data_IF_395847204492
#
_entry.id   IF_395847204492
#
_cell.length_a   1.000
_cell.length_b   1.000
_cell.length_c   1.000
_cell.angle_alpha   90.00
_cell.angle_beta   90.00
_cell.angle_gamma   90.00
#
_symmetry.space_group_name_H-M   'P 1'
#
loop_
_entity.id
_entity.type
_entity.pdbx_description
1 polymer ?
#
# COMPACT_ATOMS: atom_id res chain seq x y z
N UNK A 1 1.58 -11.65 -12.27
CA UNK A 1 2.34 -11.55 -10.60
C UNK A 1 2.46 -10.03 -10.91
N UNK A 2 2.31 -9.21 -9.84
CA UNK A 2 2.33 -7.66 -9.78
C UNK A 2 4.13 -7.32 -8.79
N UNK A 3 4.93 -6.30 -9.71
CA UNK A 3 5.69 -5.89 -9.20
C UNK A 3 6.02 -4.36 -9.34
N UNK A 4 6.73 -3.65 -8.57
CA UNK A 4 7.11 -2.61 -8.97
C UNK A 4 8.97 -2.11 -9.30
N UNK A 5 8.69 -0.54 -9.98
CA UNK A 5 10.26 -0.45 -10.35
C UNK A 5 10.57 0.86 -9.21
N UNK A 6 11.49 1.34 -9.74
CA UNK A 6 12.37 2.09 -8.44
C UNK A 6 11.27 3.78 -9.02
N UNK A 7 11.13 3.81 -10.37
CA UNK A 7 10.14 5.37 -10.52
C UNK A 7 8.74 5.37 -9.62
N UNK A 8 8.32 4.26 -9.00
CA UNK A 8 6.75 4.17 -8.58
C UNK A 8 6.03 3.98 -10.04
N UNK A 9 6.55 3.08 -10.46
CA UNK A 9 5.39 2.19 -11.77
C UNK A 9 5.58 1.01 -11.38
N UNK A 10 4.07 0.51 -11.22
CA UNK A 10 3.56 -0.75 -10.85
C UNK A 10 3.14 -1.53 -12.52
N UNK A 11 4.16 -2.63 -12.68
CA UNK A 11 3.77 -3.67 -13.90
C UNK A 11 2.53 -5.03 -12.97
N UNK A 12 2.21 -5.92 -14.28
CA UNK A 12 1.80 -7.17 -14.14
C UNK A 12 2.23 -7.74 -14.99
N UNK A 13 3.15 -8.93 -14.57
CA UNK A 13 3.62 -9.83 -15.57
C UNK A 13 3.00 -11.02 -15.79
N UNK A 14 2.41 -11.47 -16.81
CA UNK A 14 1.66 -12.61 -17.25
C UNK A 14 2.95 -13.50 -17.77
N UNK A 15 3.38 -14.56 -16.62
CA UNK A 15 3.78 -15.78 -17.29
C UNK A 15 2.95 -17.12 -17.81
N UNK A 16 3.90 -17.50 -19.09
CA UNK A 16 3.14 -18.48 -19.61
C UNK A 16 4.01 -19.50 -19.82
N UNK A 17 4.27 -20.41 -20.08
CA UNK A 17 5.56 -21.80 -19.84
C UNK A 17 6.58 -20.53 -20.00
N UNK A 18 7.68 -20.76 -21.00
CA UNK A 18 9.14 -19.86 -21.13
C UNK A 18 8.83 -18.59 -21.59
N UNK A 19 7.24 -18.24 -21.68
CA UNK A 19 6.86 -16.55 -22.46
C UNK A 19 6.78 -15.80 -21.03
N UNK A 20 6.58 -14.71 -21.06
CA UNK A 20 6.30 -13.56 -20.61
C UNK A 20 5.80 -12.76 -20.92
N UNK A 21 4.68 -11.24 -20.48
CA UNK A 21 4.08 -10.73 -21.16
C UNK A 21 4.00 -9.49 -19.84
N UNK A 22 4.74 -8.16 -19.93
CA UNK A 22 4.53 -7.03 -18.94
C UNK A 22 3.50 -6.23 -19.32
N UNK A 23 2.44 -5.78 -18.28
CA UNK A 23 1.89 -4.30 -18.47
C UNK A 23 2.19 -3.46 -17.59
N UNK A 24 2.36 -1.93 -18.09
CA UNK A 24 2.32 -1.03 -16.83
C UNK A 24 0.80 -0.88 -16.49
N UNK A 25 0.44 -0.60 -15.17
CA UNK A 25 -0.92 -0.70 -14.51
C UNK A 25 -1.35 0.15 -13.98
N UNK A 26 0.18 0.85 -12.96
CA UNK A 26 -0.11 2.47 -12.95
C UNK A 26 0.93 3.25 -12.83
N UNK A 27 1.22 4.51 -12.80
CA UNK A 27 2.14 5.39 -12.95
C UNK A 27 2.14 6.39 -11.17
N UNK A 28 2.42 5.50 -9.95
CA UNK A 28 2.19 6.77 -9.06
C UNK A 28 2.95 7.77 -8.66
N UNK A 29 3.72 7.95 -9.77
CA UNK A 29 5.52 8.95 -9.83
C UNK A 29 6.02 9.23 -7.93
N UNK A 30 6.36 7.78 -7.29
CA UNK A 30 6.84 7.56 -6.00
C UNK A 30 7.11 6.34 -5.59
N UNK A 31 8.59 6.47 -5.16
CA UNK A 31 9.10 4.86 -5.27
C UNK A 31 8.40 3.94 -4.19
N UNK A 32 7.92 3.11 -4.81
CA UNK A 32 7.28 1.86 -3.92
C UNK A 32 8.14 0.99 -3.03
N UNK A 33 7.87 1.23 -1.81
CA UNK A 33 8.44 0.17 -0.97
C UNK A 33 8.03 -1.30 -0.67
N UNK A 34 6.42 -1.43 -0.64
CA UNK A 34 5.58 -2.36 -0.68
C UNK A 34 4.17 -2.33 -1.31
N UNK A 35 3.70 -3.57 -1.40
CA UNK A 35 3.10 -3.72 -2.39
C UNK A 35 2.16 -5.19 -1.66
N UNK A 36 0.87 -4.73 -1.34
CA UNK A 36 0.12 -6.00 -0.86
C UNK A 36 -1.22 -6.12 -0.87
N UNK A 37 -1.59 -6.96 -0.87
CA UNK A 37 -3.11 -7.75 -1.47
C UNK A 37 -3.99 -7.55 -0.89
N UNK A 38 -5.07 -7.19 -0.72
CA UNK A 38 -5.84 -7.16 0.45
C UNK A 38 -6.69 -9.09 0.26
N UNK A 39 -6.89 -9.45 1.59
CA UNK A 39 -7.28 -10.74 2.12
C UNK A 39 -8.59 -11.32 0.43
N UNK A 40 -9.43 -10.91 0.07
CA UNK A 40 -10.15 -11.49 -0.85
C UNK A 40 -9.51 -10.69 -2.55
N UNK A 41 -7.72 -10.30 -2.80
CA UNK A 41 -7.39 -10.08 -3.65
C UNK A 41 -8.03 -9.23 -4.75
N UNK A 42 -8.93 -8.52 -4.35
CA UNK A 42 -9.97 -7.15 -5.32
C UNK A 42 -8.49 -5.70 -5.12
N UNK A 43 -8.01 -5.78 -3.77
CA UNK A 43 -7.41 -4.09 -3.93
C UNK A 43 -6.16 -4.90 -3.47
N UNK A 44 -5.23 -3.88 -4.10
CA UNK A 44 -3.96 -4.26 -3.71
C UNK A 44 -3.48 -2.86 -3.49
N UNK A 45 -2.55 -2.51 -2.24
CA UNK A 45 -2.09 -1.38 -1.77
C UNK A 45 -0.76 -0.94 -2.06
N UNK A 46 -0.21 0.16 -2.74
CA UNK A 46 1.14 0.72 -2.81
C UNK A 46 1.52 1.40 -1.85
N UNK A 47 2.23 1.12 -1.23
CA UNK A 47 3.12 1.93 -0.30
C UNK A 47 3.92 2.35 -0.43
N UNK A 48 4.22 3.45 -0.30
CA UNK A 48 5.20 4.50 -1.08
C UNK A 48 6.28 4.86 0.57
N UNK A 49 7.85 4.68 -0.37
CA UNK A 49 8.95 5.28 0.69
C UNK A 49 8.43 6.23 1.86
N UNK A 50 7.72 6.82 0.96
CA UNK A 50 7.11 8.60 1.92
C UNK A 50 5.66 8.09 2.63
N UNK A 51 5.43 7.26 2.75
CA UNK A 51 4.26 6.51 3.66
C UNK A 51 3.20 6.90 3.11
N UNK A 52 2.67 7.53 1.58
CA UNK A 52 1.12 7.59 1.11
C UNK A 52 1.05 6.10 0.30
N UNK A 53 0.02 6.01 0.82
CA UNK A 53 -0.47 4.71 0.39
C UNK A 53 -1.38 4.84 -0.39
N UNK A 54 -1.31 4.09 -2.03
CA UNK A 54 -2.59 4.35 -3.07
C UNK A 54 -3.25 2.89 -2.99
N UNK A 55 -4.64 3.16 -3.63
CA UNK A 55 -5.18 1.81 -3.86
C UNK A 55 -5.06 1.41 -5.35
N UNK A 56 -5.19 0.31 -5.89
CA UNK A 56 -5.16 -0.48 -6.97
C UNK A 56 -6.16 -1.63 -7.22
N UNK A 57 -7.10 -1.83 -8.26
CA UNK A 57 -8.16 -2.60 -8.20
C UNK A 57 -7.78 -3.03 -9.45
N UNK A 58 -6.96 -4.47 -10.00
CA UNK A 58 -6.62 -4.97 -11.03
C UNK A 58 -8.19 -5.12 -12.09
N UNK A 59 -9.53 -6.13 -11.22
CA UNK A 59 -10.69 -6.20 -12.05
C UNK A 59 -10.90 -4.74 -12.97
N UNK A 60 -10.94 -3.87 -12.25
CA UNK A 60 -11.56 -2.90 -13.39
C UNK A 60 -10.68 -1.81 -13.64
N UNK A 61 -9.26 -2.32 -14.37
CA UNK A 61 -8.21 -1.81 -14.81
C UNK A 61 -7.88 -0.29 -14.34
N UNK A 62 -7.83 -0.70 -13.20
CA UNK A 62 -8.33 0.63 -12.38
C UNK A 62 -6.73 1.84 -12.83
N UNK A 63 -6.92 2.95 -12.26
CA UNK A 63 -5.81 3.97 -12.14
C UNK A 63 -5.65 3.92 -10.86
N UNK A 64 -4.54 3.60 -9.82
CA UNK A 64 -3.95 4.14 -8.38
C UNK A 64 -4.75 5.49 -7.86
N UNK A 65 -5.29 4.80 -6.93
CA UNK A 65 -6.02 6.39 -6.07
C UNK A 65 -5.60 6.33 -5.34
N UNK A 66 -5.29 7.80 -4.73
CA UNK A 66 -4.69 7.95 -3.26
C UNK A 66 -5.49 7.94 -2.40
N UNK A 67 -4.94 6.59 -1.24
CA UNK A 67 -5.80 7.05 0.03
C UNK A 67 -5.84 7.64 0.80
N UNK A 68 -4.82 7.41 1.18
CA UNK A 68 -4.35 8.45 2.22
C UNK A 68 -2.71 8.84 2.43
N UNK A 69 -2.17 9.91 3.03
CA UNK A 69 -0.97 10.09 3.10
C UNK A 69 -0.90 10.25 4.60
N UNK A 70 0.16 9.01 4.97
CA UNK A 70 0.28 8.86 6.82
C UNK A 70 1.54 9.34 6.96
N UNK A 71 1.83 10.34 6.15
CA UNK A 71 2.50 11.56 6.04
C UNK A 71 3.41 12.09 7.66
N UNK A 72 3.93 10.98 7.98
CA UNK A 72 4.75 10.91 9.78
C UNK A 72 6.53 10.83 8.71
N UNK A 73 7.21 11.53 9.52
CA UNK A 73 8.63 11.32 9.02
C UNK A 73 9.46 10.35 9.07
N UNK A 74 8.17 9.15 9.80
CA UNK A 74 8.51 7.64 10.26
C UNK A 74 7.37 7.18 10.37
N UNK A 75 6.79 7.08 9.12
CA UNK A 75 6.29 5.68 8.84
C UNK A 75 6.67 4.18 8.12
N UNK A 76 6.44 3.34 9.26
CA UNK A 76 7.53 2.20 9.18
C UNK A 76 6.53 0.77 8.16
N UNK A 77 5.36 0.72 8.12
CA UNK A 77 4.69 -0.05 7.27
C UNK A 77 2.77 0.51 7.50
N UNK A 78 2.49 -0.35 6.62
CA UNK A 78 0.69 0.00 6.97
C UNK A 78 0.47 -2.06 6.13
N UNK A 79 -0.61 -2.73 6.60
CA UNK A 79 -1.22 -3.66 6.18
C UNK A 79 -2.70 -4.16 6.37
N UNK A 80 -3.21 -4.81 5.58
CA UNK A 80 -5.26 -4.95 5.38
C UNK A 80 -5.22 -5.52 6.97
N UNK A 81 -6.23 -4.62 7.67
CA UNK A 81 -7.21 -5.44 8.92
C UNK A 81 -7.78 -6.58 8.74
N UNK A 82 -6.99 -7.69 9.01
CA UNK A 82 -7.84 -9.17 8.88
C UNK A 82 -9.02 -9.30 10.00
N UNK A 83 -9.94 -10.32 9.46
CA UNK A 83 -10.43 -11.17 8.24
C UNK A 83 -11.10 -10.12 7.54
N UNK A 84 -10.77 -8.95 7.14
CA UNK A 84 -11.69 -7.91 6.55
C UNK A 84 -10.92 -7.37 5.59
N UNK A 85 -11.85 -6.76 4.76
CA UNK A 85 -11.13 -5.93 3.58
C UNK A 85 -11.48 -4.59 3.36
N UNK A 86 -12.13 -3.99 4.44
CA UNK A 86 -12.60 -2.62 4.75
C UNK A 86 -11.72 -1.90 5.25
N UNK A 87 -10.64 -1.94 6.24
CA UNK A 87 -9.92 -1.54 6.71
C UNK A 87 -7.90 -1.53 6.45
N UNK A 88 -7.18 -0.59 6.65
CA UNK A 88 -5.78 -0.63 6.59
C UNK A 88 -5.61 -0.32 7.97
N UNK A 89 -4.28 -0.88 8.72
CA UNK A 89 -3.55 -0.20 9.37
C UNK A 89 -2.07 0.14 8.89
N UNK A 90 -2.19 1.35 9.57
CA UNK A 90 -0.66 2.09 9.57
C UNK A 90 0.35 2.10 10.90
N UNK A 91 1.55 1.84 10.42
CA UNK A 91 2.22 2.29 11.73
C UNK A 91 3.32 2.82 11.67
N UNK A 92 3.87 3.70 12.32
CA UNK A 92 4.94 4.90 12.57
C UNK A 92 6.21 4.12 13.40
N UNK A 93 6.96 4.89 13.61
CA UNK A 93 8.32 4.26 14.26
C UNK A 93 8.15 4.79 15.56
N UNK A 94 7.62 5.81 15.69
CA UNK A 94 7.24 6.49 16.81
C UNK A 94 5.82 5.94 17.36
N UNK A 95 5.73 4.51 17.14
CA UNK A 95 4.91 3.82 17.94
C UNK A 95 3.53 3.95 17.61
N UNK A 96 2.79 5.22 16.77
CA UNK A 96 1.70 5.80 16.40
C UNK A 96 0.74 4.67 15.34
N UNK A 97 -0.14 4.11 15.85
CA UNK A 97 -0.98 3.40 14.59
C UNK A 97 -1.99 3.72 14.59
N UNK A 98 -2.44 3.71 13.20
CA UNK A 98 -3.33 4.26 12.52
C UNK A 98 -4.60 3.42 11.93
N UNK A 99 -6.01 3.27 12.31
CA UNK A 99 -6.77 2.78 11.08
C UNK A 99 -7.39 3.24 10.74
N UNK A 100 -7.41 2.71 8.97
CA UNK A 100 -8.41 3.69 8.24
C UNK A 100 -8.73 3.47 7.71
N UNK A 101 -10.18 3.62 7.10
CA UNK A 101 -11.37 3.16 6.26
C UNK A 101 -11.35 3.20 4.34
N UNK A 102 -11.01 2.21 3.63
CA UNK A 102 -10.68 2.16 2.61
C UNK A 102 -11.26 2.56 1.83
N UNK A 103 -12.49 2.99 1.77
CA UNK A 103 -13.29 3.59 0.96
C UNK A 103 -13.12 4.46 0.77
N UNK A 104 -12.74 5.87 1.70
CA UNK A 104 -12.74 7.60 0.88
C UNK A 104 -11.43 7.51 1.90
N UNK A 105 -10.55 6.81 2.29
CA UNK A 105 -8.95 7.16 3.15
C UNK A 105 -9.59 7.66 4.28
N UNK A 106 -10.70 7.43 4.98
CA UNK A 106 -10.76 8.11 6.53
C UNK A 106 -9.77 7.68 7.45
N UNK A 107 -8.95 8.87 8.46
CA UNK A 107 -8.61 8.18 10.22
C UNK A 107 -9.96 7.90 10.56
N UNK A 108 -10.10 6.73 10.98
CA UNK A 108 -11.06 6.31 11.88
C UNK A 108 -10.57 6.45 13.46
N UNK A 109 -9.21 5.59 13.76
CA UNK A 109 -8.70 5.98 15.05
C UNK A 109 -7.10 6.35 15.19
N UNK A 110 -6.51 6.15 16.53
CA UNK A 110 -5.04 6.48 16.51
C UNK A 110 -4.48 5.95 17.85
N UNK A 111 -4.07 5.15 17.80
CA UNK A 111 -3.47 4.47 19.08
C UNK A 111 -1.46 4.98 19.17
N UNK A 112 -1.28 5.46 20.30
CA UNK A 112 0.10 6.11 20.38
C UNK A 112 0.47 4.55 21.64
N UNK A 113 1.63 3.67 21.29
CA UNK A 113 1.80 2.70 22.16
C UNK A 113 3.20 3.03 23.14
N UNK A 114 3.51 4.66 22.46
CA UNK A 114 4.72 5.32 23.42
C UNK A 114 6.06 4.37 23.57
N UNK A 115 6.07 3.69 22.60
CA UNK A 115 7.56 3.20 21.99
C UNK A 115 7.93 3.91 21.14
N UNK A 116 9.25 4.21 20.56
CA UNK A 116 10.34 4.73 19.71
C UNK A 116 11.09 3.50 19.45
N UNK A 117 11.05 3.17 18.37
CA UNK A 117 11.83 1.89 17.63
C UNK A 117 12.80 2.96 17.04
N UNK A 118 14.22 2.26 17.59
CA UNK A 118 15.54 2.71 17.32
C UNK A 118 15.91 2.25 16.19
N UNK A 119 16.15 3.07 15.29
CA UNK A 119 16.52 1.60 14.02
C UNK A 119 18.11 2.69 13.92
N UNK A 120 18.97 1.12 13.73
CA UNK A 120 20.31 1.15 13.86
C UNK A 120 20.92 0.57 12.99
#
# INVERSE_FOLDING_TARGET
>A
LYFSAQEGILFFCHIKDLQYEMKICADILQPISSLIFSPDYTILLLVTEQGTVYTYKPAHSGEAVKLLDACSSCFLAADFLTPGNKYCVSVTISGEVQVWFLDDGTCLSKLNLDIEVHIT
#
